data_IF_800101805009
#
_entry.id   IF_800101805009
#
_cell.length_a   1.000
_cell.length_b   1.000
_cell.length_c   1.000
_cell.angle_alpha   90.00
_cell.angle_beta   90.00
_cell.angle_gamma   90.00
#
_symmetry.space_group_name_H-M   'P 1'
#
loop_
_entity.id
_entity.type
_entity.pdbx_description
1 polymer ?
#
# COMPACT_ATOMS: atom_id res chain seq x y z
N UNK A 1 -4.46 15.75 -4.87
CA UNK A 1 -3.56 15.11 -3.62
C UNK A 1 -4.17 13.81 -2.65
N UNK A 2 -4.58 12.63 -3.10
CA UNK A 2 -5.03 11.85 -1.95
C UNK A 2 -4.53 10.85 -0.77
N UNK A 3 -4.76 10.80 0.35
CA UNK A 3 -4.68 10.63 1.53
C UNK A 3 -5.20 9.48 2.13
N UNK A 4 -4.77 8.08 2.53
CA UNK A 4 -5.61 7.13 2.71
C UNK A 4 -4.75 6.56 4.36
N UNK A 5 -6.26 6.31 5.45
CA UNK A 5 -5.38 5.89 6.33
C UNK A 5 -5.91 4.15 6.74
N UNK A 6 -4.54 3.27 6.82
CA UNK A 6 -3.97 2.06 6.78
C UNK A 6 -5.34 1.70 8.18
N UNK A 7 -6.44 0.75 7.94
CA UNK A 7 -6.86 0.05 8.87
C UNK A 7 -6.67 -1.00 9.36
N UNK A 8 -5.34 -1.70 9.20
CA UNK A 8 -4.77 -2.83 9.26
C UNK A 8 -3.34 -3.11 9.04
N UNK A 9 -2.24 -3.93 9.65
CA UNK A 9 -0.90 -3.71 9.45
C UNK A 9 -0.35 -4.69 8.06
N UNK A 10 -0.06 -4.44 7.15
CA UNK A 10 0.61 -4.71 5.97
C UNK A 10 2.08 -5.24 5.85
N UNK A 11 2.53 -6.29 5.75
CA UNK A 11 3.74 -6.61 5.04
C UNK A 11 3.98 -7.58 3.96
N UNK A 12 4.54 -6.73 3.19
CA UNK A 12 4.78 -7.54 1.63
C UNK A 12 5.72 -8.59 1.33
N UNK A 13 6.56 -9.02 2.47
CA UNK A 13 7.22 -10.09 2.61
C UNK A 13 6.07 -11.18 2.79
N UNK A 14 4.92 -10.98 3.99
CA UNK A 14 3.60 -11.96 3.97
C UNK A 14 2.66 -12.16 2.38
N UNK A 15 3.08 -11.01 1.51
CA UNK A 15 2.27 -11.25 0.32
C UNK A 15 2.54 -12.30 -0.71
N UNK A 16 2.00 -12.86 -0.88
CA UNK A 16 2.34 -13.86 -2.13
C UNK A 16 1.49 -13.71 -3.66
N UNK A 17 0.58 -12.39 -3.33
CA UNK A 17 -0.04 -11.49 -5.01
C UNK A 17 1.33 -10.32 -5.24
N UNK A 18 2.03 -9.94 -4.56
CA UNK A 18 2.97 -8.62 -4.75
C UNK A 18 3.84 -9.44 -6.21
N UNK A 19 3.76 -8.44 -6.59
CA UNK A 19 4.58 -9.06 -8.24
C UNK A 19 6.05 -8.70 -7.73
N UNK A 20 6.82 -8.28 -6.65
CA UNK A 20 8.49 -7.85 -6.37
C UNK A 20 7.49 -7.42 -4.88
N UNK A 21 7.99 -8.02 -4.07
CA UNK A 21 8.51 -7.93 -2.40
C UNK A 21 9.06 -6.33 -1.77
N UNK A 22 10.13 -6.01 -2.61
CA UNK A 22 10.90 -5.04 -2.54
C UNK A 22 10.00 -4.04 -2.78
N UNK A 23 9.03 -3.99 -3.91
CA UNK A 23 8.49 -3.11 -4.01
C UNK A 23 7.24 -2.23 -3.30
N UNK A 24 7.11 -3.31 -2.11
CA UNK A 24 5.92 -3.18 -1.36
C UNK A 24 6.18 -2.39 -0.39
N UNK A 25 5.67 -1.19 -0.09
CA UNK A 25 5.26 -0.14 0.98
C UNK A 25 4.62 -1.04 2.31
N UNK A 26 5.56 -1.33 3.28
CA UNK A 26 5.26 -1.54 4.92
C UNK A 26 4.82 -0.63 5.07
N UNK A 27 3.38 -0.85 5.88
CA UNK A 27 2.52 0.03 6.54
C UNK A 27 1.69 -0.73 7.90
N UNK A 28 1.45 0.16 8.85
CA UNK A 28 0.59 -0.01 10.11
C UNK A 28 -0.37 0.35 9.99
N UNK A 29 -1.16 -0.20 11.19
CA UNK A 29 -2.28 0.37 11.40
C UNK A 29 -2.46 1.55 11.92
N UNK A 30 -3.37 2.66 11.61
CA UNK A 30 -3.26 4.20 11.87
C UNK A 30 -2.45 4.85 11.53
N UNK A 31 -1.44 4.55 10.43
CA UNK A 31 -0.76 5.05 9.36
C UNK A 31 -1.54 6.18 8.37
N UNK A 32 -0.87 7.25 8.01
CA UNK A 32 -1.20 7.64 7.05
C UNK A 32 -0.77 7.94 5.66
N UNK A 33 -1.08 7.30 4.63
CA UNK A 33 -0.32 6.98 3.54
C UNK A 33 -0.89 8.14 2.53
N UNK A 34 0.14 8.68 1.83
CA UNK A 34 -0.05 9.93 0.45
C UNK A 34 -0.15 8.63 -0.77
N UNK A 35 -1.55 8.80 -1.62
CA UNK A 35 -1.87 7.64 -2.77
C UNK A 35 -0.55 8.75 -3.86
N UNK A 36 0.29 8.11 -4.68
CA UNK A 36 0.93 8.49 -5.80
C UNK A 36 0.11 7.70 -7.05
N UNK A 37 0.01 6.80 -7.08
CA UNK A 37 -0.93 5.94 -8.47
C UNK A 37 -1.92 5.08 -8.12
N UNK A 38 -3.21 4.89 -8.58
CA UNK A 38 -4.07 4.12 -8.26
C UNK A 38 -4.88 3.50 -10.14
N UNK A 39 -4.11 3.77 -10.81
CA UNK A 39 -4.26 3.56 -11.76
C UNK A 39 -4.71 1.66 -11.81
N UNK A 40 -3.68 0.79 -11.77
CA UNK A 40 -3.80 -0.68 -11.04
C UNK A 40 -5.02 -0.76 -10.26
N UNK A 41 -5.87 -2.02 -10.54
CA UNK A 41 -6.79 -2.25 -9.72
C UNK A 41 -6.79 -2.96 -8.06
N UNK A 42 -5.44 -3.51 -8.49
CA UNK A 42 -4.94 -4.57 -7.33
C UNK A 42 -3.92 -3.50 -6.63
N UNK A 43 -3.53 -3.01 -7.25
CA UNK A 43 -1.97 -2.16 -6.52
C UNK A 43 -1.74 -0.91 -6.63
N UNK A 44 -2.16 -0.17 -5.75
CA UNK A 44 -1.56 1.38 -5.35
C UNK A 44 -0.27 1.56 -5.07
N UNK A 45 0.07 2.73 -5.89
CA UNK A 45 1.45 3.35 -5.35
C UNK A 45 1.00 4.31 -4.24
N UNK A 46 1.58 4.01 -3.03
CA UNK A 46 1.73 4.94 -2.04
C UNK A 46 3.03 5.22 -1.61
N UNK A 47 3.33 6.11 -0.61
CA UNK A 47 4.47 6.85 0.17
C UNK A 47 3.97 7.37 1.42
N UNK A 48 4.57 6.97 2.39
CA UNK A 48 4.77 8.10 3.83
C UNK A 48 4.86 9.51 3.57
N UNK A 49 3.72 9.88 4.48
CA UNK A 49 3.95 11.20 4.59
C UNK A 49 4.61 12.51 4.85
N UNK A 50 5.23 11.47 6.52
CA UNK A 50 6.44 11.98 7.05
C UNK A 50 7.56 11.83 6.78
N UNK A 51 8.43 10.86 5.92
CA UNK A 51 9.30 10.63 4.68
C UNK A 51 10.03 11.18 3.85
N UNK A 52 8.87 11.44 3.03
CA UNK A 52 9.49 11.97 1.94
C UNK A 52 10.12 11.11 0.91
N UNK A 53 9.45 9.73 1.10
CA UNK A 53 10.49 8.53 0.70
C UNK A 53 10.02 8.12 -0.77
N UNK A 54 10.63 7.28 -1.36
CA UNK A 54 10.29 6.51 -2.45
C UNK A 54 8.87 5.91 -2.37
N UNK A 55 8.09 6.12 -2.93
CA UNK A 55 6.99 5.05 -3.19
C UNK A 55 6.95 3.67 -3.59
N UNK A 56 6.23 3.11 -2.92
CA UNK A 56 5.93 1.53 -2.61
C UNK A 56 4.39 1.08 -3.23
N UNK A 57 4.34 -0.10 -3.06
CA UNK A 57 3.19 -0.99 -3.81
C UNK A 57 2.42 -0.94 -2.45
N UNK A 58 1.03 -1.08 -2.22
CA UNK A 58 0.33 -1.15 -1.16
C UNK A 58 -0.87 -1.93 -2.18
N UNK A 59 -1.59 -3.18 -1.50
CA UNK A 59 -2.73 -3.89 -1.70
C UNK A 59 -3.34 -2.46 -1.89
N UNK A 60 -4.67 -2.39 -3.06
CA UNK A 60 -5.77 -1.50 -3.14
C UNK A 60 -6.77 -2.34 -2.65
N UNK A 61 -8.01 -1.57 -1.77
CA UNK A 61 -9.42 -1.57 -1.34
C UNK A 61 -9.78 -2.70 -2.55
N UNK A 62 -9.89 -3.02 -3.65
CA UNK A 62 -10.31 -4.47 -4.58
C UNK A 62 -9.68 -5.05 -4.09
N UNK A 63 -8.18 -5.18 -4.33
CA UNK A 63 -7.69 -6.61 -3.46
C UNK A 63 -7.80 -7.13 -2.62
N UNK A 64 -8.00 -6.03 -1.06
CA UNK A 64 -8.28 -7.06 -0.09
C UNK A 64 -9.44 -7.35 0.15
N UNK A 65 -10.73 -7.02 -0.45
CA UNK A 65 -11.62 -6.80 -0.15
C UNK A 65 -11.94 -8.49 -1.02
N UNK A 66 -11.03 -8.50 -2.04
CA UNK A 66 -10.84 -10.21 -2.56
C UNK A 66 -10.60 -11.14 -1.75
N UNK A 67 -9.58 -10.47 -0.95
CA UNK A 67 -8.76 -11.43 0.07
C UNK A 67 -10.00 -12.33 1.39
N UNK A 68 -10.93 -11.49 1.00
CA UNK A 68 -11.75 -11.83 2.81
C UNK A 68 -12.96 -12.72 2.20
#
# INVERSE_FOLDING_TARGET
QVFVKCHFDYNPYNDNLIPCKEAGLKFSKGEILQIVNREDPNWWQASHVKEGGSAGLIPSQFLEEKRK
#
